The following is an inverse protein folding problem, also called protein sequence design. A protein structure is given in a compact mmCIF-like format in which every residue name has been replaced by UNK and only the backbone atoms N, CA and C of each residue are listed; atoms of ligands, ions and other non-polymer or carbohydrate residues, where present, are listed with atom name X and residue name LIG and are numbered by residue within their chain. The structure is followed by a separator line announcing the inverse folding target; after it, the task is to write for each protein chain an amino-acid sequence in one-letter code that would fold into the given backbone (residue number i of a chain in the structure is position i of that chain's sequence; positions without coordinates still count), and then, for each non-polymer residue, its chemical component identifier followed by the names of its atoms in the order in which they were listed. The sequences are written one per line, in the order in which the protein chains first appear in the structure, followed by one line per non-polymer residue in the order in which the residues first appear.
data_IF_056046786113
#
_entry.id   IF_056046786113
#
_cell.length_a   1.000
_cell.length_b   1.000
_cell.length_c   1.000
_cell.angle_alpha   90.00
_cell.angle_beta   90.00
_cell.angle_gamma   90.00
#
_symmetry.space_group_name_H-M   'P 1'
#
loop_
_entity.id
_entity.type
_entity.pdbx_description
1 polymer ?
#
# COMPACT_ATOMS: atom_id res chain seq x y z
N UNK A 1 2.89 20.17 -19.79
CA UNK A 1 3.88 19.53 -19.96
C UNK A 1 2.80 17.91 -18.97
N UNK A 2 1.65 18.40 -18.66
CA UNK A 2 0.60 16.97 -18.55
C UNK A 2 -0.34 16.59 -19.00
N UNK A 3 -0.56 16.19 -20.48
CA UNK A 3 -1.37 15.64 -21.37
C UNK A 3 -0.23 13.78 -21.41
N UNK A 4 0.48 13.88 -21.42
CA UNK A 4 1.65 13.16 -21.77
C UNK A 4 0.98 11.68 -20.91
N UNK A 5 0.80 11.64 -19.99
CA UNK A 5 0.73 10.28 -19.03
C UNK A 5 -0.73 9.46 -19.62
N UNK A 6 -1.66 9.90 -19.90
CA UNK A 6 -2.82 9.44 -20.19
C UNK A 6 -2.67 8.36 -21.33
N UNK A 7 -2.09 8.67 -22.07
CA UNK A 7 -1.93 8.25 -23.32
C UNK A 7 -1.45 6.96 -23.55
N UNK A 8 -0.93 5.91 -22.48
CA UNK A 8 -0.26 4.95 -22.55
C UNK A 8 -1.01 3.81 -22.07
N UNK A 9 -2.54 3.96 -21.38
CA UNK A 9 -3.20 3.04 -21.15
C UNK A 9 -4.33 2.66 -21.68
N UNK A 10 -4.35 3.19 -22.56
CA UNK A 10 -5.63 3.39 -23.89
C UNK A 10 -5.23 2.15 -24.92
N UNK A 11 -3.86 2.78 -25.16
CA UNK A 11 -3.50 2.43 -26.88
C UNK A 11 -2.87 0.72 -27.41
N UNK A 12 -2.94 -0.10 -26.21
CA UNK A 12 -2.48 -1.48 -26.54
C UNK A 12 -3.31 -2.59 -27.02
N UNK A 13 -4.55 -2.86 -26.91
CA UNK A 13 -5.48 -3.17 -27.68
C UNK A 13 -6.65 -2.78 -28.79
N UNK A 14 -6.50 -3.62 -29.85
CA UNK A 14 -7.47 -3.55 -31.43
C UNK A 14 -6.69 -2.88 -32.03
N UNK A 15 -5.71 -3.34 -32.77
CA UNK A 15 -5.17 -3.93 -33.91
C UNK A 15 -5.08 -5.61 -34.37
N UNK A 16 -5.66 -6.17 -34.62
CA UNK A 16 -5.83 -7.44 -35.36
C UNK A 16 -6.91 -8.09 -35.65
N UNK A 17 -7.13 -8.58 -36.81
CA UNK A 17 -8.36 -9.47 -37.62
C UNK A 17 -9.75 -9.25 -37.74
N UNK A 18 -9.37 -8.95 -39.03
CA UNK A 18 -10.75 -9.08 -40.11
C UNK A 18 -11.01 -10.90 -40.13
N UNK A 19 -12.01 -11.27 -39.97
CA UNK A 19 -12.16 -12.46 -40.42
C UNK A 19 -13.91 -12.81 -39.95
N UNK A 20 -14.75 -12.82 -40.76
CA UNK A 20 -16.51 -13.12 -41.01
C UNK A 20 -16.49 -14.99 -40.31
N UNK A 21 -17.21 -15.01 -39.35
CA UNK A 21 -17.42 -16.23 -38.99
C UNK A 21 -18.15 -15.86 -37.73
N UNK A 22 -19.73 -16.64 -38.25
CA UNK A 22 -20.66 -16.36 -37.27
C UNK A 22 -20.26 -16.94 -35.48
N UNK A 23 -20.04 -16.23 -34.63
CA UNK A 23 -19.49 -16.61 -33.57
C UNK A 23 -21.25 -16.55 -32.48
N UNK A 24 -21.08 -17.29 -31.74
CA UNK A 24 -22.23 -17.36 -30.99
C UNK A 24 -21.91 -15.89 -30.11
N UNK A 25 -22.84 -15.19 -29.75
CA UNK A 25 -22.77 -13.92 -28.56
C UNK A 25 -21.80 -14.43 -27.52
N UNK A 26 -20.48 -13.90 -27.45
CA UNK A 26 -19.52 -14.28 -26.53
C UNK A 26 -19.91 -13.87 -25.65
N UNK A 27 -19.45 -14.67 -24.17
CA UNK A 27 -19.92 -14.54 -23.17
C UNK A 27 -19.73 -13.23 -22.18
N UNK A 28 -20.56 -12.33 -22.23
CA UNK A 28 -20.37 -11.01 -21.85
C UNK A 28 -19.29 -10.79 -21.19
N UNK A 29 -18.32 -9.82 -22.31
CA UNK A 29 -17.08 -9.84 -21.71
C UNK A 29 -16.50 -8.51 -20.67
N UNK A 30 -16.53 -9.33 -19.16
CA UNK A 30 -16.27 -8.32 -17.50
C UNK A 30 -15.95 -6.94 -17.86
N UNK A 31 -16.74 -6.43 -17.72
CA UNK A 31 -16.57 -4.53 -17.78
C UNK A 31 -15.17 -4.41 -17.24
N UNK A 32 -14.41 -4.01 -17.68
CA UNK A 32 -13.19 -3.45 -16.86
C UNK A 32 -13.08 -2.89 -15.72
N UNK A 33 -14.07 -2.06 -15.24
CA UNK A 33 -14.31 -1.81 -14.01
C UNK A 33 -14.47 -3.03 -12.92
N UNK A 34 -15.21 -3.94 -13.21
CA UNK A 34 -15.52 -5.45 -12.69
C UNK A 34 -14.06 -5.83 -12.17
N UNK A 35 -13.30 -5.90 -13.50
CA UNK A 35 -11.66 -6.57 -13.27
C UNK A 35 -10.92 -5.71 -11.83
N UNK A 36 -10.70 -4.77 -12.13
CA UNK A 36 -10.15 -3.84 -11.25
C UNK A 36 -11.09 -3.74 -9.63
N UNK A 37 -12.08 -3.72 -9.72
CA UNK A 37 -13.11 -4.35 -8.31
C UNK A 37 -12.35 -5.66 -7.87
N UNK A 38 -12.56 -6.65 -8.39
CA UNK A 38 -11.66 -8.20 -7.98
C UNK A 38 -10.64 -8.31 -7.75
N UNK A 39 -9.94 -7.55 -8.37
CA UNK A 39 -7.95 -7.34 -8.06
C UNK A 39 -8.27 -6.42 -6.77
N UNK A 40 -9.13 -5.28 -6.43
CA UNK A 40 -8.79 -4.73 -5.31
C UNK A 40 -9.22 -5.65 -3.97
N UNK A 41 -10.08 -6.11 -4.24
CA UNK A 41 -10.45 -6.99 -3.12
C UNK A 41 -10.05 -8.04 -2.67
N UNK A 42 -9.33 -8.78 -3.44
CA UNK A 42 -8.09 -9.78 -3.33
C UNK A 42 -6.93 -9.29 -2.63
N UNK A 43 -6.36 -7.75 -3.29
CA UNK A 43 -5.35 -7.28 -2.90
C UNK A 43 -5.41 -6.55 -0.83
N UNK A 44 -6.67 -6.14 -0.94
CA UNK A 44 -7.35 -5.78 0.35
C UNK A 44 -6.99 -7.40 1.32
N UNK A 45 -7.79 -8.33 0.95
CA UNK A 45 -8.17 -9.39 1.38
C UNK A 45 -6.16 -10.28 2.33
N UNK A 46 -5.24 -9.99 0.98
CA UNK A 46 -4.16 -10.06 1.47
C UNK A 46 -3.28 -8.70 2.34
N UNK A 47 -3.54 -7.75 2.18
CA UNK A 47 -3.27 -6.72 2.99
C UNK A 47 -3.48 -6.84 4.54
N UNK A 48 -5.42 -6.96 4.65
CA UNK A 48 -6.04 -7.64 5.83
C UNK A 48 -4.95 -8.60 6.58
N UNK A 49 -4.87 -9.54 5.71
CA UNK A 49 -3.55 -10.94 6.33
C UNK A 49 -2.41 -10.18 6.98
N UNK A 50 -1.91 -9.49 6.03
CA UNK A 50 -0.19 -9.21 6.33
C UNK A 50 -0.33 -8.09 7.59
N UNK A 51 -1.12 -7.58 7.55
CA UNK A 51 -1.41 -6.20 8.76
C UNK A 51 -1.63 -7.20 10.01
N UNK A 52 -2.80 -8.35 10.09
CA UNK A 52 -2.99 -9.48 11.31
C UNK A 52 -1.59 -10.00 11.70
N UNK A 53 -0.78 -10.39 11.09
CA UNK A 53 -0.02 -11.51 11.02
C UNK A 53 1.04 -10.45 11.41
N UNK A 54 1.40 -9.32 11.37
CA UNK A 54 2.25 -8.29 11.69
C UNK A 54 1.81 -7.70 13.30
N UNK A 55 0.68 -7.65 13.45
CA UNK A 55 -0.24 -7.16 14.80
C UNK A 55 0.29 -8.63 15.62
N UNK A 56 0.21 -9.85 15.32
CA UNK A 56 0.68 -10.84 16.04
C UNK A 56 2.06 -10.82 16.37
N UNK A 57 2.92 -10.93 15.54
CA UNK A 57 4.76 -10.54 15.43
C UNK A 57 5.02 -9.60 16.27
N UNK A 58 4.58 -8.62 16.27
CA UNK A 58 4.62 -7.36 17.23
C UNK A 58 4.32 -7.86 18.82
N UNK A 59 3.26 -8.07 18.66
CA UNK A 59 2.79 -8.54 20.25
C UNK A 59 3.63 -9.71 20.88
N UNK A 60 4.40 -10.65 20.07
CA UNK A 60 5.19 -11.41 20.29
C UNK A 60 6.32 -11.26 20.55
N UNK A 61 7.21 -10.20 19.64
CA UNK A 61 8.09 -9.21 20.10
C UNK A 61 8.20 -8.52 21.20
N UNK A 62 6.98 -7.97 21.36
CA UNK A 62 7.17 -7.12 23.27
C UNK A 62 7.08 -8.22 24.16
N UNK A 63 6.76 -9.57 24.13
CA UNK A 63 6.80 -9.93 24.92
C UNK A 63 8.34 -11.30 25.47
N UNK A 64 8.99 -10.98 24.75
CA UNK A 64 10.61 -10.63 25.00
C UNK A 64 11.29 -10.09 26.19
N UNK A 65 11.96 -11.08 27.05
CA UNK A 65 12.64 -9.87 28.46
C UNK A 65 13.38 -9.43 27.41
N UNK A 66 13.27 -8.05 28.25
CA UNK A 66 14.71 -6.93 28.27
C UNK A 66 16.10 -7.63 28.13
N UNK A 67 16.86 -7.29 27.46
CA UNK A 67 18.21 -7.23 27.72
C UNK A 67 18.68 -6.44 28.86
N UNK A 68 19.86 -6.94 29.73
CA UNK A 68 20.29 -6.01 30.58
C UNK A 68 21.47 -4.97 30.25
N UNK A 69 21.69 -5.00 29.15
CA UNK A 69 22.67 -4.03 28.30
C UNK A 69 21.71 -3.12 27.25
N UNK A 70 22.35 -2.01 28.03
CA UNK A 70 21.38 -0.76 27.62
C UNK A 70 21.64 -0.44 25.88
N UNK A 71 22.54 -0.66 25.61
CA UNK A 71 22.65 -0.11 23.95
C UNK A 71 21.95 -1.66 23.03
N UNK A 72 21.98 -2.57 23.71
CA UNK A 72 20.98 -3.63 22.75
C UNK A 72 19.62 -3.55 22.76
N UNK A 73 19.27 -2.85 23.99
CA UNK A 73 18.04 -2.61 24.62
C UNK A 73 17.62 -1.47 23.54
N UNK A 74 18.56 0.04 23.30
CA UNK A 74 18.01 0.68 22.29
C UNK A 74 17.70 0.10 20.75
N UNK A 75 19.01 -0.92 20.39
CA UNK A 75 18.50 -1.60 18.96
C UNK A 75 17.00 -2.48 18.97
N UNK A 76 16.99 -3.04 19.79
CA UNK A 76 15.45 -3.50 20.03
C UNK A 76 14.61 -2.84 19.89
N UNK A 77 14.84 -1.33 20.44
CA UNK A 77 13.58 -0.40 20.39
C UNK A 77 13.44 0.24 19.14
N UNK A 78 14.41 0.64 18.76
CA UNK A 78 14.49 0.92 17.15
C UNK A 78 13.76 -0.31 16.46
N UNK A 79 14.23 -1.42 16.13
CA UNK A 79 13.67 -2.80 15.81
C UNK A 79 12.17 -2.75 15.72
N UNK A 80 11.55 -2.65 16.92
CA UNK A 80 10.16 -2.35 16.83
C UNK A 80 9.59 -1.52 16.38
N UNK A 81 10.03 -0.23 16.58
CA UNK A 81 9.65 1.06 16.16
C UNK A 81 9.35 0.87 14.35
N UNK A 82 10.98 0.01 13.59
CA UNK A 82 10.39 -0.17 12.63
C UNK A 82 9.80 -1.02 12.23
N UNK A 83 8.90 -1.99 12.85
CA UNK A 83 8.28 -2.86 12.67
C UNK A 83 6.60 -1.72 12.68
N UNK A 84 6.98 -0.97 13.57
CA UNK A 84 5.54 -0.64 14.07
C UNK A 84 4.88 0.28 12.60
N UNK A 85 6.16 1.33 12.35
CA UNK A 85 6.35 2.31 11.16
C UNK A 85 5.72 1.41 9.89
N UNK A 86 6.14 0.12 9.37
CA UNK A 86 6.04 -0.26 8.63
C UNK A 86 4.70 -1.64 8.40
N UNK A 87 3.92 -1.44 9.67
CA UNK A 87 2.48 -1.87 9.94
C UNK A 87 1.74 -0.33 9.65
N UNK A 88 2.37 0.76 10.01
CA UNK A 88 1.19 2.33 9.73
C UNK A 88 1.06 2.26 8.23
N UNK A 89 2.50 1.91 7.62
CA UNK A 89 2.33 1.62 6.22
C UNK A 89 1.28 1.05 5.18
N UNK A 90 1.09 -0.07 5.99
CA UNK A 90 0.18 -1.27 5.21
C UNK A 90 -0.98 -0.75 5.19
N UNK A 91 -1.11 -0.10 6.94
CA UNK A 91 -2.93 0.64 7.13
C UNK A 91 -3.26 1.17 6.39
N UNK A 92 -2.14 2.30 6.08
CA UNK A 92 -2.56 3.92 5.20
C UNK A 92 -2.82 2.97 3.73
N UNK A 93 -1.85 1.98 2.97
CA UNK A 93 -2.07 1.23 2.09
C UNK A 93 -3.28 0.92 2.00
N UNK A 94 -3.79 0.15 3.32
CA UNK A 94 -5.39 -0.37 2.89
C UNK A 94 -6.40 0.41 2.78
N UNK A 95 -6.27 1.26 3.51
CA UNK A 95 -7.38 2.65 3.37
C UNK A 95 -7.10 3.50 2.34
N UNK A 96 -6.34 3.08 1.55
CA UNK A 96 -6.29 3.57 0.40
C UNK A 96 -6.71 3.09 -0.84
N UNK A 97 -6.73 1.61 -0.63
CA UNK A 97 -7.21 0.67 -1.39
C UNK A 97 -8.74 0.59 -1.50
N UNK A 98 -9.11 0.45 -0.08
CA UNK A 98 -10.63 0.69 0.40
C UNK A 98 -11.57 1.66 0.17
N UNK A 99 -11.08 2.69 0.01
CA UNK A 99 -11.20 3.76 -0.30
C UNK A 99 -11.61 3.79 -1.94
N UNK A 100 -10.73 3.39 -2.42
CA UNK A 100 -10.77 3.43 -3.96
C UNK A 100 -11.62 2.17 -4.28
N UNK A 101 -12.09 1.28 -3.91
CA UNK A 101 -12.58 0.20 -3.81
C UNK A 101 -14.42 0.30 -3.65
N UNK A 102 -14.84 1.58 -3.01
CA UNK A 102 -15.63 2.25 -2.46
C UNK A 102 -16.34 2.97 -3.31
N UNK A 103 -15.21 4.23 -4.17
CA UNK A 103 -15.55 4.81 -5.33
C UNK A 103 -15.91 4.52 -6.45
N UNK A 104 -15.04 3.19 -6.68
CA UNK A 104 -15.83 2.40 -7.98
C UNK A 104 -17.12 1.85 -7.90
N UNK A 105 -17.41 1.17 -6.39
CA UNK A 105 -19.00 1.04 -6.12
C UNK A 105 -19.83 1.54 -6.29
N UNK A 106 -19.40 2.79 -5.89
CA UNK A 106 -20.58 3.91 -5.91
C UNK A 106 -20.80 4.79 -7.24
N UNK A 107 -19.55 4.73 -8.21
CA UNK A 107 -19.74 5.27 -9.75
C UNK A 107 -20.58 4.21 -10.14
N UNK A 108 -20.59 2.88 -10.36
CA UNK A 108 -21.26 1.52 -10.54
C UNK A 108 -23.12 1.91 -10.12
N UNK A 109 -23.12 2.34 -8.73
CA UNK A 109 -24.34 2.49 -7.79
C UNK A 109 -25.27 4.06 -8.64
N UNK A 110 -24.94 5.09 -8.85
CA UNK A 110 -24.81 6.42 -9.21
C UNK A 110 -24.07 6.74 -9.97
N UNK A 111 -24.24 6.56 -11.25
CA UNK A 111 -22.92 7.11 -12.62
C UNK A 111 -23.56 9.03 -12.33
N UNK A 112 -24.25 9.53 -11.75
CA UNK A 112 -24.60 10.59 -12.45
C UNK A 112 -23.06 12.01 -11.37
N UNK A 113 -23.04 11.14 -9.98
CA UNK A 113 -22.06 11.25 -9.19
C UNK A 113 -20.85 11.79 -9.09
N UNK A 114 -20.30 11.24 -10.59
CA UNK A 114 -18.70 10.59 -10.80
C UNK A 114 -18.44 12.25 -10.12
N UNK A 115 -18.76 13.34 -10.98
CA UNK A 115 -17.74 14.75 -10.48
C UNK A 115 -17.53 14.80 -9.02
N UNK A 116 -18.54 14.91 -7.95
CA UNK A 116 -18.13 14.44 -6.56
C UNK A 116 -17.23 13.42 -6.29
N UNK A 117 -17.64 12.55 -6.77
CA UNK A 117 -16.84 11.25 -6.61
C UNK A 117 -14.88 11.36 -6.95
N UNK A 118 -15.09 12.26 -7.73
CA UNK A 118 -13.67 12.21 -8.25
C UNK A 118 -12.82 13.89 -7.66
N UNK A 119 -13.85 14.26 -7.30
CA UNK A 119 -13.08 15.31 -6.07
C UNK A 119 -12.87 14.87 -4.72
N UNK A 120 -13.36 13.92 -4.43
CA UNK A 120 -13.06 13.20 -3.28
C UNK A 120 -12.20 11.94 -3.82
N UNK A 121 -12.20 11.29 -4.55
CA UNK A 121 -10.75 10.77 -4.64
C UNK A 121 -9.58 11.84 -4.86
N UNK A 122 -9.57 13.27 -5.33
CA UNK A 122 -8.41 13.60 -5.48
C UNK A 122 -7.74 14.52 -4.03
N UNK A 123 -9.03 14.74 -3.51
CA UNK A 123 -8.59 15.13 -1.63
C UNK A 123 -7.91 14.00 -1.07
N UNK A 124 -8.39 12.83 -1.32
CA UNK A 124 -8.07 11.47 -0.32
C UNK A 124 -6.81 11.24 -1.08
N UNK A 125 -6.23 11.05 -2.47
CA UNK A 125 -4.88 11.40 -3.01
C UNK A 125 -3.90 11.96 -2.44
N UNK A 126 -4.45 13.49 -2.01
CA UNK A 126 -3.02 13.97 -1.91
C UNK A 126 -3.26 13.85 -0.18
N UNK A 127 -3.86 13.41 0.22
CA UNK A 127 -4.22 13.06 1.91
C UNK A 127 -3.22 11.47 2.39
N UNK A 128 -3.16 11.02 1.39
CA UNK A 128 -2.47 9.70 1.01
C UNK A 128 -1.14 9.72 0.92
N UNK A 129 -0.86 10.68 -0.26
CA UNK A 129 0.59 11.17 -0.53
C UNK A 129 1.47 11.79 0.55
N UNK A 130 0.67 12.52 1.05
CA UNK A 130 1.17 13.35 2.61
C UNK A 130 1.83 12.17 3.59
N UNK A 131 0.50 11.19 3.90
CA UNK A 131 0.80 10.24 5.33
C UNK A 131 1.88 9.23 4.45
N UNK A 132 2.38 9.31 3.16
CA UNK A 132 3.50 8.42 3.01
C UNK A 132 4.89 8.74 2.88
N UNK A 133 4.81 10.31 2.56
CA UNK A 133 6.05 10.99 2.35
C UNK A 133 6.56 11.13 4.00
N UNK A 134 5.51 11.22 5.34
CA UNK A 134 5.45 11.41 6.31
C UNK A 134 5.85 10.20 6.69
N UNK A 135 5.81 9.04 6.50
CA UNK A 135 5.92 7.16 6.99
C UNK A 135 7.86 7.66 6.69
N UNK A 136 8.03 7.79 4.93
CA UNK A 136 9.26 7.18 4.64
C UNK A 136 10.47 8.59 5.41
N UNK A 137 10.27 9.81 5.85
CA UNK A 137 10.94 10.68 6.59
C UNK A 137 11.01 9.80 7.87
N UNK A 138 10.20 9.47 8.67
CA UNK A 138 10.22 8.60 9.88
C UNK A 138 11.19 7.30 9.89
N UNK A 139 11.05 6.66 8.62
CA UNK A 139 11.22 5.80 8.14
C UNK A 139 13.14 5.68 8.44
N UNK A 140 13.48 6.98 7.48
CA UNK A 140 15.05 7.51 7.21
C UNK A 140 15.37 7.16 8.57
N UNK A 141 14.95 8.63 9.75
CA UNK A 141 15.15 8.97 10.56
C UNK A 141 16.07 8.13 11.48
N UNK A 142 14.38 7.15 11.71
CA UNK A 142 15.04 5.59 12.42
C UNK A 142 15.92 4.45 11.98
N UNK A 143 16.34 4.59 10.66
CA UNK A 143 17.48 3.58 9.83
C UNK A 143 18.53 4.14 10.48
N UNK A 144 18.79 5.80 10.52
CA UNK A 144 19.70 6.41 10.77
C UNK A 144 20.13 6.54 12.30
N UNK A 145 19.30 6.05 12.95
CA UNK A 145 19.47 5.78 14.48
C UNK A 145 19.95 4.77 14.68
N UNK A 146 19.24 3.76 14.00
CA UNK A 146 19.80 2.34 14.10
C UNK A 146 21.00 1.79 14.14
N UNK A 147 21.51 2.36 12.78
CA UNK A 147 22.83 2.53 12.28
C UNK A 147 24.24 2.92 12.85
N UNK A 148 23.81 4.18 13.64
CA UNK A 148 24.59 4.88 14.64
C UNK A 148 24.59 4.06 16.03
N UNK A 149 23.56 3.08 16.60
CA UNK A 149 23.58 2.20 18.03
C UNK A 149 24.60 1.42 17.83
N UNK A 150 24.43 0.74 15.99
CA UNK A 150 24.87 -0.71 15.76
C UNK A 150 26.25 -0.08 15.37
N UNK A 151 26.47 0.92 14.84
CA UNK A 151 28.27 0.97 15.20
C UNK A 151 29.04 1.52 16.51
N UNK A 152 28.45 1.89 17.50
CA UNK A 152 28.55 1.73 18.53
C UNK A 152 28.97 0.38 19.74
N UNK A 153 28.03 -0.52 19.49
CA UNK A 153 27.72 -2.11 19.72
C UNK A 153 29.37 -2.49 18.90
N UNK A 154 29.20 -2.45 17.64
CA UNK A 154 30.50 -3.06 16.78
C UNK A 154 31.98 -2.55 17.53
N UNK A 155 31.72 -1.10 17.42
CA UNK A 155 33.27 -0.28 18.18
C UNK A 155 33.39 -1.00 19.47
N UNK A 156 32.45 -1.21 20.06
CA UNK A 156 32.71 -1.86 21.33
C UNK A 156 33.51 -3.12 21.47
N UNK A 157 32.84 -4.09 21.00
CA UNK A 157 33.86 -5.47 20.76
C UNK A 157 35.10 -5.40 19.98
N UNK A 158 35.17 -4.35 19.19
CA UNK A 158 36.56 -4.47 17.83
C UNK A 158 37.59 -3.83 18.95
N UNK A 159 37.10 -3.33 20.19
CA UNK A 159 38.33 -2.73 20.77
C UNK A 159 38.53 -3.41 22.41
#
# INVERSE_FOLDING_TARGET
MRERIYLHLVAALLLTGWGCAAVAPPPEAAHPADLVVTMLERHLGQLDANVDRLDKQLADLQKVPETPDPTLREIRALDLSGWQLHQQQLKVQREHFRFALEQLRQVKAHPDNKAQLLEQWTKHEQDYERALDGLRQQRHQLEQQRHKVEAQVVERYLR
#
